data_IF_035848974049
#
_entry.id   IF_035848974049
#
_cell.length_a   1.000
_cell.length_b   1.000
_cell.length_c   1.000
_cell.angle_alpha   90.00
_cell.angle_beta   90.00
_cell.angle_gamma   90.00
#
_symmetry.space_group_name_H-M   'P 1'
#
loop_
_entity.id
_entity.type
_entity.pdbx_description
1 polymer ?
#
# COMPACT_ATOMS: atom_id res chain seq x y z
N UNK A 1 -7.28 -1.90 9.77
CA UNK A 1 -7.44 -0.22 9.77
C UNK A 1 -7.21 -0.10 8.18
N UNK A 2 -8.12 0.70 7.24
CA UNK A 2 -7.89 1.45 6.21
C UNK A 2 -8.01 2.67 6.37
N UNK A 3 -7.07 3.72 6.03
CA UNK A 3 -6.90 5.18 6.60
C UNK A 3 -5.34 5.58 5.74
N UNK A 4 -5.75 7.28 6.01
CA UNK A 4 -4.21 7.75 5.45
C UNK A 4 -3.39 7.07 6.27
N UNK A 5 -2.02 7.19 5.85
CA UNK A 5 -0.74 6.90 6.73
C UNK A 5 -0.60 8.30 7.58
N UNK A 6 -1.23 9.09 7.68
CA UNK A 6 -1.01 9.60 9.41
C UNK A 6 -2.41 9.68 10.27
N UNK A 7 -3.15 8.72 9.57
CA UNK A 7 -4.43 8.46 10.44
C UNK A 7 -4.23 7.23 11.27
N UNK A 8 -3.52 6.39 10.65
CA UNK A 8 -2.79 5.21 10.84
C UNK A 8 -1.64 5.54 12.43
N UNK A 9 -1.05 6.42 12.05
CA UNK A 9 0.13 6.90 12.91
C UNK A 9 -0.37 7.35 14.35
N UNK A 10 -1.58 8.46 14.15
CA UNK A 10 -1.78 8.86 15.10
C UNK A 10 -2.75 7.82 15.78
N UNK A 11 -3.63 6.82 15.31
CA UNK A 11 -4.07 5.61 16.25
C UNK A 11 -2.81 4.65 16.92
N UNK A 12 -1.57 4.75 16.23
CA UNK A 12 -0.61 3.94 16.82
C UNK A 12 -0.08 4.27 17.95
N UNK A 13 0.31 5.81 18.04
CA UNK A 13 0.75 6.56 18.92
C UNK A 13 -0.55 6.08 20.15
N UNK A 14 -1.17 6.40 19.65
CA UNK A 14 -2.39 6.74 21.25
C UNK A 14 -2.46 5.32 21.35
N UNK A 15 -2.50 4.19 21.08
CA UNK A 15 -2.56 3.08 21.15
C UNK A 15 -1.36 2.61 22.31
N UNK A 16 0.08 3.04 21.61
CA UNK A 16 1.15 2.92 22.34
C UNK A 16 1.53 3.82 23.99
N UNK A 17 0.40 4.73 23.94
CA UNK A 17 0.66 5.43 25.15
C UNK A 17 -0.72 5.04 25.77
N UNK A 18 -1.51 3.97 25.66
CA UNK A 18 -2.38 3.51 26.61
C UNK A 18 -1.61 2.10 26.65
N UNK A 19 -0.42 1.53 26.43
CA UNK A 19 0.20 0.17 26.50
C UNK A 19 -0.06 -1.14 25.75
N UNK A 20 -1.16 -0.77 24.64
CA UNK A 20 -1.35 -1.28 23.66
C UNK A 20 -0.61 -2.46 22.63
N UNK A 21 0.41 -1.55 22.27
CA UNK A 21 1.80 -2.17 21.15
C UNK A 21 2.54 -3.11 22.09
N UNK A 22 2.04 -3.55 23.32
CA UNK A 22 3.01 -4.39 24.23
C UNK A 22 3.03 -5.72 23.49
N UNK A 23 2.44 -6.35 23.23
CA UNK A 23 2.14 -7.50 22.61
C UNK A 23 0.27 -8.44 23.05
N UNK A 24 -0.24 -7.50 23.42
CA UNK A 24 -1.90 -7.95 23.94
C UNK A 24 -2.62 -7.68 22.57
N UNK A 25 -2.25 -6.79 21.96
CA UNK A 25 -3.12 -6.21 20.75
C UNK A 25 -2.08 -6.67 19.22
N UNK A 26 -2.85 -7.15 18.13
CA UNK A 26 -2.31 -7.32 16.64
C UNK A 26 -3.35 -5.85 15.97
N UNK A 27 -2.30 -5.15 15.79
CA UNK A 27 -2.80 -3.73 14.40
C UNK A 27 -2.39 -4.71 12.96
N UNK A 28 -3.64 -4.37 12.03
CA UNK A 28 -3.21 -4.24 11.00
C UNK A 28 -3.69 -3.27 10.33
N UNK A 29 -2.96 -2.62 9.13
CA UNK A 29 -3.26 -1.90 8.29
C UNK A 29 -3.20 -2.01 6.84
N UNK A 30 -3.76 -1.56 6.19
CA UNK A 30 -4.26 -2.05 4.44
C UNK A 30 -3.44 -0.83 3.49
N UNK A 31 -2.39 -1.48 2.92
CA UNK A 31 -1.60 -0.43 1.87
C UNK A 31 -1.61 -1.22 1.06
N UNK A 32 -2.63 -1.65 0.20
CA UNK A 32 -2.74 -1.58 -1.38
C UNK A 32 -1.84 -1.67 -2.27
N UNK A 33 -1.64 -0.27 -2.38
CA UNK A 33 -0.79 0.81 -3.06
C UNK A 33 -0.12 1.49 -2.41
N UNK A 34 0.97 1.81 -3.00
CA UNK A 34 2.22 2.18 -2.62
C UNK A 34 2.15 4.04 -2.79
N UNK A 35 0.90 4.56 -2.56
CA UNK A 35 0.07 5.53 -3.04
C UNK A 35 0.20 6.66 -1.76
N UNK A 36 0.63 8.29 -1.86
CA UNK A 36 0.41 9.21 -0.93
C UNK A 36 -1.11 8.92 0.06
N UNK A 37 -2.13 8.22 -0.91
CA UNK A 37 -3.64 8.05 -0.23
C UNK A 37 -3.27 7.09 0.99
N UNK A 38 -2.65 6.14 0.58
CA UNK A 38 -2.59 5.07 1.91
C UNK A 38 -1.22 5.17 2.71
N UNK A 39 -0.38 5.86 2.67
CA UNK A 39 1.07 5.96 2.77
C UNK A 39 2.12 5.35 2.38
N UNK A 40 3.32 5.41 3.12
CA UNK A 40 4.84 4.36 2.58
C UNK A 40 4.97 3.35 3.74
N UNK A 41 4.01 3.39 4.25
CA UNK A 41 3.86 2.52 5.63
C UNK A 41 5.05 3.08 6.57
N UNK A 42 5.64 3.78 6.19
CA UNK A 42 6.63 4.48 7.12
C UNK A 42 6.44 5.20 8.88
N UNK A 43 6.45 4.72 9.69
CA UNK A 43 6.69 5.36 11.08
C UNK A 43 7.49 6.84 11.37
N UNK A 44 7.96 6.94 9.99
CA UNK A 44 9.12 8.17 10.01
C UNK A 44 8.97 9.14 9.51
N UNK A 45 8.36 10.73 10.66
CA UNK A 45 8.22 11.67 10.10
C UNK A 45 8.90 13.11 9.98
N UNK A 46 10.24 12.64 11.10
CA UNK A 46 10.85 13.97 11.10
C UNK A 46 10.41 14.66 12.44
N UNK A 47 9.75 14.23 13.20
CA UNK A 47 9.13 15.26 14.33
C UNK A 47 9.84 14.18 15.59
N UNK A 48 9.18 14.86 16.85
CA UNK A 48 9.40 14.33 18.14
C UNK A 48 8.93 12.67 18.19
N UNK A 49 7.81 12.66 17.88
CA UNK A 49 7.16 11.08 18.04
C UNK A 49 7.64 10.04 17.33
N UNK A 50 9.09 10.16 16.80
CA UNK A 50 9.31 9.20 15.79
C UNK A 50 10.22 8.37 16.81
N UNK A 51 10.59 7.97 17.87
CA UNK A 51 11.27 7.30 18.38
C UNK A 51 9.47 6.30 19.05
N UNK A 52 9.22 7.16 19.53
CA UNK A 52 7.71 6.22 20.46
C UNK A 52 6.73 5.63 19.04
N UNK A 53 6.39 6.19 17.56
CA UNK A 53 5.96 5.62 16.54
C UNK A 53 6.88 4.72 16.32
N UNK A 54 7.80 4.72 16.16
CA UNK A 54 8.98 3.40 15.91
C UNK A 54 8.60 1.74 16.85
N UNK A 55 8.41 2.24 17.81
CA UNK A 55 8.02 1.12 19.30
C UNK A 55 6.63 0.92 18.36
N UNK A 56 5.74 1.50 18.50
CA UNK A 56 4.20 1.63 18.54
C UNK A 56 3.93 0.68 17.26
N UNK A 57 4.62 0.53 15.90
CA UNK A 57 4.57 0.35 14.89
C UNK A 57 5.55 -0.99 14.82
N UNK A 58 6.20 -1.59 16.13
CA UNK A 58 6.73 -2.85 16.10
C UNK A 58 4.87 -3.69 16.42
N UNK A 59 3.82 -3.67 16.69
CA UNK A 59 2.38 -3.86 16.79
C UNK A 59 1.91 -4.14 15.47
N UNK A 60 2.53 -3.00 14.76
CA UNK A 60 1.65 -3.05 13.39
C UNK A 60 2.21 -4.08 12.40
N UNK A 61 1.11 -5.08 11.72
CA UNK A 61 1.29 -5.18 10.38
C UNK A 61 1.09 -4.52 9.18
N UNK A 62 1.14 -4.38 7.68
CA UNK A 62 0.80 -3.82 6.87
C UNK A 62 0.44 -5.11 5.96
N UNK A 63 -0.52 -5.10 5.20
CA UNK A 63 -1.61 -6.05 4.27
C UNK A 63 -1.24 -5.13 3.09
N UNK A 64 -0.79 -5.79 1.97
CA UNK A 64 -0.10 -5.04 0.95
C UNK A 64 -0.43 -5.91 -0.14
N UNK A 65 -0.31 -5.50 -1.84
CA UNK A 65 -0.93 -6.51 -2.80
C UNK A 65 1.01 -6.95 -2.96
N UNK A 66 1.14 -8.12 -3.31
CA UNK A 66 2.49 -9.28 -3.44
C UNK A 66 2.57 -8.57 -4.59
N UNK A 67 4.07 -7.95 -4.78
CA UNK A 67 4.41 -7.59 -5.80
C UNK A 67 5.68 -8.49 -6.53
N UNK A 68 5.32 -9.23 -7.52
CA UNK A 68 6.20 -9.94 -8.35
C UNK A 68 7.11 -9.00 -8.90
N UNK A 69 8.26 -8.97 -8.36
CA UNK A 69 9.97 -8.29 -8.56
C UNK A 69 10.32 -9.02 -9.96
N UNK A 70 9.30 -9.48 -10.89
CA UNK A 70 9.84 -9.87 -12.10
C UNK A 70 9.73 -9.03 -13.49
N UNK A 71 11.02 -9.30 -13.84
CA UNK A 71 11.44 -7.69 -15.27
C UNK A 71 10.15 -7.24 -15.96
N UNK A 72 9.14 -8.42 -16.14
CA UNK A 72 8.13 -8.05 -16.89
C UNK A 72 7.49 -7.24 -16.69
N UNK A 73 7.12 -7.24 -15.21
CA UNK A 73 6.00 -6.60 -14.60
C UNK A 73 7.13 -4.96 -14.14
N UNK A 74 8.21 -5.26 -13.91
CA UNK A 74 8.73 -3.92 -13.97
C UNK A 74 8.65 -2.82 -15.09
N UNK A 75 8.87 -3.65 -16.32
CA UNK A 75 8.32 -3.07 -18.02
C UNK A 75 7.12 -2.97 -18.22
N UNK A 76 5.86 -3.62 -17.63
CA UNK A 76 4.70 -3.37 -18.01
C UNK A 76 4.53 -2.05 -16.98
N UNK A 77 5.27 -1.81 -15.69
CA UNK A 77 4.85 -0.85 -14.78
C UNK A 77 5.43 0.21 -15.85
N UNK A 78 6.49 0.50 -16.14
CA UNK A 78 7.06 1.97 -16.50
C UNK A 78 5.62 2.21 -18.00
N UNK A 79 5.57 1.30 -18.54
CA UNK A 79 4.54 1.56 -19.94
C UNK A 79 3.49 2.25 -19.56
N UNK A 80 2.57 1.68 -18.39
CA UNK A 80 1.12 2.13 -18.03
C UNK A 80 1.77 3.15 -17.53
N UNK A 81 3.02 3.60 -16.60
CA UNK A 81 3.24 5.25 -15.87
C UNK A 81 3.43 6.19 -17.20
N UNK A 82 4.23 5.77 -18.23
CA UNK A 82 4.29 6.47 -19.54
C UNK A 82 3.11 7.00 -20.11
N UNK A 83 2.15 5.91 -20.22
CA UNK A 83 0.82 6.29 -20.71
C UNK A 83 -0.01 7.32 -20.32
N UNK A 84 0.18 6.87 -18.94
CA UNK A 84 -0.97 7.74 -18.14
C UNK A 84 -0.18 9.43 -17.74
N UNK A 85 1.27 9.26 -17.65
CA UNK A 85 1.82 11.08 -17.95
C UNK A 85 1.24 11.63 -19.20
N UNK A 86 1.51 10.56 -20.53
CA UNK A 86 1.14 11.23 -21.37
C UNK A 86 -0.28 11.80 -21.76
N UNK A 87 -1.05 10.95 -21.21
CA UNK A 87 -2.72 11.75 -20.59
C UNK A 87 -2.92 12.69 -19.96
N UNK A 88 -1.68 13.10 -19.61
CA UNK A 88 -1.66 14.63 -18.19
C UNK A 88 -2.70 13.90 -17.07
N UNK A 89 -2.68 12.45 -16.80
CA UNK A 89 -3.23 12.23 -15.73
C UNK A 89 -2.36 11.63 -14.22
N UNK A 90 -2.78 11.84 -13.17
CA UNK A 90 -1.98 12.15 -11.91
C UNK A 90 -1.59 10.59 -11.21
N UNK A 91 -0.70 10.30 -10.80
CA UNK A 91 -0.12 9.49 -10.04
C UNK A 91 -1.44 8.66 -9.10
N UNK A 92 -2.37 8.98 -8.62
CA UNK A 92 -4.09 7.74 -8.22
C UNK A 92 -4.84 7.87 -9.19
N UNK A 93 -4.40 8.27 -10.68
CA UNK A 93 -4.93 7.82 -11.71
C UNK A 93 -4.43 6.47 -12.38
N UNK A 94 -2.80 6.93 -12.39
CA UNK A 94 -1.72 5.12 -12.68
C UNK A 94 -2.47 4.44 -11.92
N UNK A 95 -2.41 4.61 -10.38
CA UNK A 95 -2.99 3.10 -9.62
C UNK A 95 -4.24 2.62 -9.84
N UNK A 96 -5.16 3.50 -10.54
CA UNK A 96 -6.39 2.91 -10.61
C UNK A 96 -6.45 2.35 -11.91
N UNK A 97 -5.71 2.58 -12.85
CA UNK A 97 -5.39 2.34 -14.39
C UNK A 97 -4.21 0.59 -14.40
N UNK A 98 -3.38 0.30 -13.05
CA UNK A 98 -2.90 -0.37 -12.84
C UNK A 98 -3.82 -2.05 -12.20
N UNK A 99 -4.72 -1.62 -11.57
CA UNK A 99 -5.53 -2.11 -10.82
C UNK A 99 -6.36 -2.79 -12.28
N UNK A 100 -7.31 -2.01 -12.85
CA UNK A 100 -8.09 -1.94 -14.03
C UNK A 100 -7.35 -2.96 -15.14
N UNK A 101 -5.97 -2.58 -15.64
CA UNK A 101 -5.30 -3.33 -16.89
C UNK A 101 -4.89 -4.86 -16.06
N UNK A 102 -4.52 -4.61 -14.95
CA UNK A 102 -4.15 -6.29 -13.94
C UNK A 102 -4.97 -6.96 -14.21
N UNK A 103 -6.60 -6.19 -13.45
CA UNK A 103 -7.52 -7.29 -13.07
C UNK A 103 -8.19 -8.01 -14.38
N UNK A 104 -8.07 -6.86 -15.66
CA UNK A 104 -8.89 -6.69 -16.99
C UNK A 104 -7.38 -8.18 -17.38
N UNK A 105 -6.54 -7.97 -17.40
CA UNK A 105 -5.53 -9.02 -18.15
C UNK A 105 -5.51 -10.37 -17.34
N UNK A 106 -6.07 -10.63 -16.07
CA UNK A 106 -5.73 -11.54 -15.25
C UNK A 106 -7.30 -12.49 -15.56
N UNK A 107 -8.23 -11.28 -15.37
CA UNK A 107 -9.63 -11.93 -16.33
C UNK A 107 -9.82 -12.53 -17.24
N UNK A 108 -8.78 -12.04 -18.43
CA UNK A 108 -8.73 -12.33 -19.83
C UNK A 108 -8.38 -14.06 -19.77
N UNK A 109 -6.89 -13.62 -18.93
CA UNK A 109 -5.90 -15.26 -19.11
C UNK A 109 -6.79 -16.25 -18.78
N UNK A 110 -7.73 -15.71 -17.43
CA UNK A 110 -8.37 -16.81 -16.58
C UNK A 110 -9.09 -17.57 -18.02
N UNK A 111 -10.23 -16.65 -17.90
CA UNK A 111 -11.10 -16.82 -19.62
C UNK A 111 -10.30 -17.65 -21.03
N UNK A 112 -9.48 -17.83 -20.77
CA UNK A 112 -9.02 -18.21 -21.90
C UNK A 112 -8.26 -19.68 -21.60
N UNK A 113 -7.85 -19.39 -19.92
CA UNK A 113 -7.39 -20.99 -19.48
C UNK A 113 -8.57 -22.29 -19.27
N UNK A 114 -10.21 -21.85 -19.26
CA UNK A 114 -11.35 -22.24 -19.16
C UNK A 114 -11.17 -23.67 -19.97
N UNK A 115 -11.35 -24.83 -19.55
CA UNK A 115 -11.46 -25.95 -21.00
C UNK A 115 -12.48 -25.44 -21.33
N UNK A 116 -12.77 -25.97 -22.38
CA UNK A 116 -14.07 -25.87 -23.11
C UNK A 116 -15.06 -27.62 -22.88
#
# INVERSE_FOLDING_TARGET
>A
MCASGDTIRGIMLAAHRHGMTSGDYAFFNIELFNSSSYGDGSWKRGDKHDFEAKQAYSSLQTITLLRTVKPEFEKFSMEVKSSVEKQGLNEEDYIFYILHTVIIITNASLCLSAPV
#
